data_IF_205948220313
#
_entry.id   IF_205948220313
#
_cell.length_a   1.000
_cell.length_b   1.000
_cell.length_c   1.000
_cell.angle_alpha   90.00
_cell.angle_beta   90.00
_cell.angle_gamma   90.00
#
_symmetry.space_group_name_H-M   'P 1'
#
loop_
_entity.id
_entity.type
_entity.pdbx_description
1 polymer ?
#
# COMPACT_ATOMS: atom_id res chain seq x y z
N UNK A 1 3.14 -4.77 -14.74
CA UNK A 1 3.64 -3.61 -13.82
C UNK A 1 3.25 -2.99 -12.58
N UNK A 2 3.63 -3.09 -11.70
CA UNK A 2 3.59 -2.73 -10.29
C UNK A 2 4.18 -2.10 -9.70
N UNK A 3 3.63 -0.96 -9.70
CA UNK A 3 3.97 0.46 -9.03
C UNK A 3 3.90 0.02 -7.40
N UNK A 4 5.41 0.00 -7.28
CA UNK A 4 5.48 -0.58 -5.67
C UNK A 4 5.17 0.24 -4.69
N UNK A 5 4.96 1.77 -4.55
CA UNK A 5 5.04 3.04 -3.52
C UNK A 5 4.16 3.98 -3.90
N UNK A 6 2.82 3.47 -4.95
CA UNK A 6 1.78 4.51 -5.82
C UNK A 6 1.50 5.02 -3.89
N UNK A 7 0.70 3.85 -3.39
CA UNK A 7 0.15 4.36 -2.18
C UNK A 7 0.56 5.29 -1.11
N UNK A 8 2.03 4.87 -0.97
CA UNK A 8 3.01 5.98 -0.12
C UNK A 8 2.72 7.58 -0.91
N UNK A 9 3.39 6.95 -2.15
CA UNK A 9 3.36 8.33 -2.71
C UNK A 9 1.94 9.37 -2.73
N UNK A 10 0.89 8.52 -3.23
CA UNK A 10 -0.10 9.39 -3.30
C UNK A 10 -0.96 10.23 -2.05
N UNK A 11 -0.49 8.83 -0.60
CA UNK A 11 -1.06 9.67 0.78
C UNK A 11 -0.02 11.16 0.66
N UNK A 12 1.42 11.27 0.48
CA UNK A 12 2.70 12.12 0.42
C UNK A 12 1.64 13.01 -0.49
N UNK A 13 1.03 13.24 -1.66
CA UNK A 13 0.57 14.05 -2.72
C UNK A 13 -0.44 14.80 -2.18
N UNK A 14 -1.27 13.83 -1.12
CA UNK A 14 -2.85 14.24 -0.94
C UNK A 14 -1.99 14.99 0.48
N UNK A 15 -1.39 15.12 1.38
CA UNK A 15 -0.87 15.79 2.48
C UNK A 15 -0.18 16.93 1.85
N UNK A 16 0.53 17.06 1.00
CA UNK A 16 1.34 18.22 0.38
C UNK A 16 -0.16 19.66 -0.08
N UNK A 17 -1.49 18.64 -0.58
CA UNK A 17 -2.30 19.57 -1.31
C UNK A 17 -3.41 20.65 0.04
N UNK A 18 -2.71 20.25 1.14
CA UNK A 18 -3.96 20.91 2.55
C UNK A 18 -4.76 20.38 2.10
N UNK A 19 -5.78 19.19 1.84
CA UNK A 19 -7.02 19.64 2.02
C UNK A 19 -8.11 19.97 2.59
N UNK A 20 -8.42 20.81 2.74
CA UNK A 20 -9.79 21.53 3.37
C UNK A 20 -10.71 20.20 4.12
N UNK A 21 -10.84 19.14 3.20
CA UNK A 21 -12.08 17.71 3.30
C UNK A 21 -11.22 17.18 2.49
N UNK A 22 -11.83 16.07 2.42
CA UNK A 22 -11.46 14.38 2.21
C UNK A 22 -12.53 13.61 1.92
N UNK A 23 -13.22 13.07 1.01
CA UNK A 23 -14.17 12.40 0.22
C UNK A 23 -13.29 11.18 0.57
N UNK A 24 -13.93 9.99 1.15
CA UNK A 24 -13.76 8.47 1.22
C UNK A 24 -14.88 8.24 0.30
N UNK A 25 -14.27 6.98 -0.19
CA UNK A 25 -15.71 5.87 -0.95
C UNK A 25 -16.60 4.98 -0.38
N UNK A 26 -16.11 4.67 1.18
CA UNK A 26 -16.74 4.05 1.80
C UNK A 26 -17.43 4.70 3.21
N UNK A 27 -16.62 5.66 3.32
CA UNK A 27 -17.03 6.54 5.02
C UNK A 27 -17.24 7.83 4.49
N UNK A 28 -17.84 8.52 5.12
CA UNK A 28 -17.91 9.49 5.56
C UNK A 28 -17.43 10.32 5.27
N UNK A 29 -17.35 12.03 4.59
CA UNK A 29 -16.07 13.15 4.62
C UNK A 29 -15.80 13.73 5.85
N UNK A 30 -14.19 13.64 5.77
CA UNK A 30 -13.83 14.36 6.88
C UNK A 30 -13.07 15.23 6.39
N UNK A 31 -12.77 16.36 7.92
CA UNK A 31 -11.79 17.71 7.59
C UNK A 31 -10.31 17.38 7.49
N UNK A 32 -9.88 17.62 6.45
CA UNK A 32 -8.10 17.24 5.90
C UNK A 32 -7.41 17.53 7.59
N UNK A 33 -7.63 18.32 7.96
CA UNK A 33 -6.91 18.86 9.24
C UNK A 33 -7.39 17.64 10.29
N UNK A 34 -8.23 16.39 10.35
CA UNK A 34 -8.73 15.44 11.41
C UNK A 34 -7.56 14.13 10.83
N UNK A 35 -6.68 14.27 9.89
CA UNK A 35 -6.66 13.00 9.12
C UNK A 35 -4.82 13.57 10.02
N UNK A 36 -4.53 12.70 10.43
CA UNK A 36 -2.69 12.49 10.49
C UNK A 36 -2.09 11.14 9.57
N UNK A 37 -1.82 12.10 9.04
CA UNK A 37 -1.44 11.49 7.51
C UNK A 37 0.19 11.16 7.72
N UNK A 38 0.98 11.29 8.48
CA UNK A 38 2.00 11.02 9.48
C UNK A 38 2.36 9.57 9.94
N UNK A 39 1.29 9.62 11.02
CA UNK A 39 0.56 8.08 11.36
C UNK A 39 0.45 7.04 10.26
N UNK A 40 -0.50 7.66 9.37
CA UNK A 40 -0.78 6.63 8.47
C UNK A 40 0.49 6.45 7.61
N UNK A 41 1.29 6.97 7.02
CA UNK A 41 2.79 7.09 5.90
C UNK A 41 3.44 5.81 7.28
N UNK A 42 3.44 5.78 8.24
CA UNK A 42 4.66 5.70 9.28
C UNK A 42 4.04 3.90 9.17
N UNK A 43 2.52 3.58 9.28
CA UNK A 43 1.81 2.43 9.34
C UNK A 43 1.68 1.63 7.78
N UNK A 44 1.98 2.76 6.64
CA UNK A 44 1.71 1.94 5.58
C UNK A 44 2.91 1.02 5.01
N UNK A 45 2.41 0.11 4.31
CA UNK A 45 3.37 -1.24 4.03
C UNK A 45 4.00 -0.61 2.88
N UNK A 46 6.18 -1.12 3.50
CA UNK A 46 7.05 -1.24 3.28
C UNK A 46 7.58 -2.07 1.37
N UNK A 47 6.95 -3.25 2.21
CA UNK A 47 6.45 -3.52 0.62
C UNK A 47 4.98 -4.27 -0.04
N UNK A 48 5.60 -3.90 -1.09
CA UNK A 48 4.37 -4.29 -2.14
C UNK A 48 3.60 -5.60 -1.85
N UNK A 49 2.54 -5.56 -1.55
CA UNK A 49 1.44 -6.73 -2.09
C UNK A 49 1.68 -6.61 -3.23
N UNK A 50 2.66 -7.00 -3.62
CA UNK A 50 2.61 -7.27 -5.48
C UNK A 50 1.97 -8.67 -5.71
N UNK A 51 0.36 -8.36 -6.16
CA UNK A 51 -0.58 -9.56 -6.68
C UNK A 51 0.81 -10.54 -7.21
N UNK A 52 1.59 -10.05 -7.93
CA UNK A 52 2.26 -10.90 -9.25
C UNK A 52 3.38 -11.75 -7.99
N UNK A 53 4.23 -11.52 -6.89
CA UNK A 53 5.00 -12.08 -6.37
C UNK A 53 4.44 -13.07 -5.38
N UNK A 54 3.18 -12.50 -4.86
CA UNK A 54 2.46 -13.62 -4.11
C UNK A 54 1.58 -14.31 -4.47
N UNK A 55 1.44 -14.22 -6.28
CA UNK A 55 1.11 -15.30 -7.34
C UNK A 55 2.16 -16.50 -7.33
N UNK A 56 3.19 -15.96 -7.98
CA UNK A 56 4.46 -16.85 -7.83
C UNK A 56 5.19 -17.54 -6.68
N UNK A 57 4.89 -17.33 -5.47
CA UNK A 57 5.23 -17.20 -3.96
C UNK A 57 4.53 -19.00 -4.30
N UNK A 58 3.05 -18.18 -4.36
CA UNK A 58 2.08 -19.19 -4.06
C UNK A 58 2.05 -20.56 -5.19
N UNK A 59 2.48 -20.59 -6.60
CA UNK A 59 2.88 -21.66 -7.50
C UNK A 59 3.88 -22.16 -7.55
N UNK A 60 4.83 -21.59 -6.82
CA UNK A 60 6.35 -22.18 -6.48
C UNK A 60 5.86 -23.23 -4.83
N UNK A 61 5.42 -22.61 -4.33
CA UNK A 61 4.98 -23.66 -2.74
C UNK A 61 4.38 -24.82 -3.38
N UNK A 62 2.99 -24.34 -3.88
CA UNK A 62 1.54 -25.13 -4.64
C UNK A 62 2.78 -26.21 -5.03
N UNK A 63 3.80 -26.16 -6.37
CA UNK A 63 4.52 -27.34 -7.27
C UNK A 63 6.13 -27.62 -5.98
N UNK A 64 5.40 -27.49 -5.12
CA UNK A 64 6.53 -28.54 -4.17
C UNK A 64 7.91 -28.17 -4.57
N UNK A 65 8.64 -27.42 -5.14
CA UNK A 65 10.19 -26.96 -5.22
C UNK A 65 10.74 -26.60 -4.11
N UNK A 66 10.98 -27.23 -3.50
CA UNK A 66 12.16 -27.10 -2.09
C UNK A 66 13.26 -26.47 -2.83
N UNK A 67 14.10 -25.37 -2.53
CA UNK A 67 15.24 -24.95 -2.92
C UNK A 67 16.70 -24.87 -2.00
N UNK A 68 16.66 -26.70 -2.20
CA UNK A 68 17.43 -27.65 -1.55
C UNK A 68 18.21 -28.39 -2.90
N UNK A 69 19.45 -28.01 -3.32
CA UNK A 69 20.48 -28.62 -3.77
C UNK A 69 21.53 -27.71 -4.17
N UNK A 70 22.44 -28.62 -2.88
CA UNK A 70 23.79 -28.01 -2.86
C UNK A 70 25.05 -27.64 -4.20
#
# INVERSE_FOLDING_TARGET
>A
MSHPNQYKQSLKRVSELQPSQLYFAHLPPRAGTSIDFSDILSQAPTLPKNHGHSMKNRIIYALGRQPNSH
#
